data_IF_894423706441
#
_entry.id   IF_894423706441
#
_cell.length_a   1.000
_cell.length_b   1.000
_cell.length_c   1.000
_cell.angle_alpha   90.00
_cell.angle_beta   90.00
_cell.angle_gamma   90.00
#
_symmetry.space_group_name_H-M   'P 1'
#
loop_
_entity.id
_entity.type
_entity.pdbx_description
1 polymer ?
#
# COMPACT_ATOMS: atom_id res chain seq x y z
N UNK A 1 -18.03 1.35 0.46
CA UNK A 1 -18.03 3.08 0.89
C UNK A 1 -16.95 3.58 0.47
N UNK A 2 -15.98 4.99 0.04
CA UNK A 2 -14.99 5.14 0.03
C UNK A 2 -14.14 5.26 0.81
N UNK A 3 -12.98 4.80 1.53
CA UNK A 3 -11.80 4.95 2.34
C UNK A 3 -11.07 6.18 2.60
N UNK A 4 -11.39 6.68 1.32
CA UNK A 4 -10.53 7.89 1.14
C UNK A 4 -10.96 8.85 2.30
N UNK A 5 -9.83 9.35 2.82
CA UNK A 5 -9.47 10.68 3.83
C UNK A 5 -10.43 10.61 5.33
N UNK A 6 -10.52 8.82 5.37
CA UNK A 6 -10.76 8.74 6.57
C UNK A 6 -9.56 8.23 7.37
N UNK A 7 -9.53 7.78 8.71
CA UNK A 7 -8.30 7.21 9.54
C UNK A 7 -8.22 5.96 9.72
N UNK A 8 -7.30 5.55 9.24
CA UNK A 8 -6.93 4.01 9.72
C UNK A 8 -7.29 3.75 11.12
N UNK A 9 -8.57 2.61 11.11
CA UNK A 9 -9.00 2.39 12.47
C UNK A 9 -7.97 1.67 13.25
N UNK A 10 -8.22 1.80 14.65
CA UNK A 10 -6.73 0.81 15.27
C UNK A 10 -7.04 -0.33 14.91
N UNK A 11 -5.57 -1.28 14.70
CA UNK A 11 -5.15 -3.05 14.28
C UNK A 11 -4.20 -3.19 15.53
N UNK A 12 -4.04 -4.25 15.30
CA UNK A 12 -3.08 -5.26 15.74
C UNK A 12 -2.50 -6.54 15.52
N UNK A 13 -1.09 -6.57 14.41
CA UNK A 13 -0.94 -7.61 13.57
C UNK A 13 0.36 -8.12 14.23
N UNK A 14 0.76 -8.92 13.17
CA UNK A 14 2.23 -9.97 13.22
C UNK A 14 2.36 -9.93 11.88
N UNK A 15 3.86 -9.62 12.01
CA UNK A 15 4.73 -9.58 10.41
C UNK A 15 5.80 -10.15 10.70
N UNK A 16 6.42 -10.97 9.72
CA UNK A 16 7.48 -10.95 9.37
C UNK A 16 8.44 -9.72 8.78
N UNK A 17 9.23 -9.65 9.53
CA UNK A 17 10.65 -8.33 8.75
C UNK A 17 11.99 -8.82 9.13
N UNK A 18 12.93 -8.73 8.18
CA UNK A 18 13.91 -9.02 8.81
C UNK A 18 14.43 -9.80 9.40
N UNK A 19 14.04 -11.22 9.13
CA UNK A 19 14.25 -12.36 9.78
C UNK A 19 13.76 -12.30 11.48
N UNK A 20 12.92 -11.87 11.69
CA UNK A 20 12.15 -11.14 13.22
C UNK A 20 10.93 -11.51 12.69
N UNK A 21 10.38 -11.79 14.30
CA UNK A 21 8.46 -11.44 13.55
C UNK A 21 8.54 -10.27 14.91
N UNK A 22 7.85 -9.34 13.96
CA UNK A 22 7.19 -7.69 14.89
C UNK A 22 6.06 -7.49 14.95
N UNK A 23 5.33 -6.81 15.51
CA UNK A 23 4.53 -6.10 15.63
C UNK A 23 3.82 -5.13 14.73
N UNK A 24 2.82 -4.61 14.47
CA UNK A 24 2.73 -3.93 13.35
C UNK A 24 1.17 -3.24 13.72
N UNK A 25 0.91 -2.12 14.28
CA UNK A 25 -0.67 -1.28 14.50
C UNK A 25 -0.58 -0.40 13.43
N UNK A 26 -1.66 0.47 13.98
CA UNK A 26 -1.99 1.96 13.14
C UNK A 26 -0.96 2.93 13.67
N UNK A 27 -0.55 2.76 14.73
CA UNK A 27 0.88 3.49 15.05
C UNK A 27 1.98 3.26 14.59
N UNK A 28 2.11 2.57 13.95
CA UNK A 28 3.69 1.94 13.25
C UNK A 28 3.57 2.46 11.90
N UNK A 29 1.84 3.34 11.50
CA UNK A 29 1.85 3.64 10.10
C UNK A 29 1.99 5.28 10.34
N UNK A 30 1.79 5.77 11.49
CA UNK A 30 1.75 7.27 12.07
C UNK A 30 3.53 7.87 11.85
N UNK A 31 3.54 9.55 11.44
CA UNK A 31 4.94 10.34 11.48
C UNK A 31 5.53 9.68 10.08
N UNK A 32 5.56 8.56 9.20
CA UNK A 32 5.91 8.42 8.28
C UNK A 32 4.74 7.91 7.01
N UNK A 33 5.17 8.43 5.52
CA UNK A 33 3.66 7.97 4.43
C UNK A 33 4.13 5.91 4.81
N UNK A 34 3.12 5.72 4.75
CA UNK A 34 2.57 4.07 3.98
C UNK A 34 1.56 3.83 3.55
N UNK A 35 2.34 2.62 3.02
CA UNK A 35 1.63 1.89 1.45
C UNK A 35 1.43 0.53 1.89
N UNK A 36 0.04 0.35 2.20
CA UNK A 36 -0.77 -1.19 2.41
C UNK A 36 -0.84 -1.76 1.21
N UNK A 37 -0.52 -2.42 1.02
CA UNK A 37 -0.58 -3.89 -0.45
C UNK A 37 -1.03 -5.07 0.15
N UNK A 38 -2.54 -5.29 0.05
CA UNK A 38 -3.17 -6.25 0.28
C UNK A 38 -2.85 -7.43 -0.90
N UNK A 39 -3.09 -8.36 -0.35
CA UNK A 39 -2.84 -9.61 -1.53
C UNK A 39 -4.06 -10.85 -1.05
N UNK A 40 -4.14 -11.76 -2.00
CA UNK A 40 -5.15 -12.38 -1.80
C UNK A 40 -4.18 -13.85 -0.79
N UNK A 41 -3.27 -14.51 -1.07
CA UNK A 41 -2.55 -15.51 0.02
C UNK A 41 -0.85 -15.51 -0.49
N UNK A 42 -0.72 -15.72 0.44
CA UNK A 42 1.20 -16.51 0.49
C UNK A 42 0.99 -17.77 -0.54
N UNK A 43 1.50 -18.29 -1.17
CA UNK A 43 2.12 -19.36 -2.11
C UNK A 43 0.88 -19.59 -3.29
N UNK A 44 0.63 -18.71 -3.82
CA UNK A 44 -0.11 -18.25 -4.84
C UNK A 44 0.59 -18.29 -6.26
N UNK A 45 0.23 -17.88 -7.04
CA UNK A 45 0.79 -17.52 -8.67
C UNK A 45 1.23 -16.10 -8.95
N UNK A 46 0.40 -15.12 -8.31
CA UNK A 46 0.53 -13.48 -8.88
C UNK A 46 1.22 -12.78 -8.28
N UNK A 47 0.81 -13.09 -6.25
CA UNK A 47 1.37 -12.61 -5.34
C UNK A 47 3.07 -12.51 -5.09
N UNK A 48 3.83 -13.21 -5.81
CA UNK A 48 5.21 -13.59 -5.82
C UNK A 48 5.40 -12.52 -6.84
N UNK A 49 5.38 -11.99 -7.96
CA UNK A 49 5.52 -11.33 -8.87
C UNK A 49 5.26 -9.47 -8.20
N UNK A 50 4.02 -9.60 -7.71
CA UNK A 50 3.94 -8.16 -7.05
C UNK A 50 4.93 -7.64 -6.18
N UNK A 51 5.52 -8.87 -5.24
CA UNK A 51 6.06 -8.65 -4.15
C UNK A 51 7.73 -8.26 -4.60
N UNK A 52 8.08 -8.85 -5.65
CA UNK A 52 8.98 -8.76 -5.91
C UNK A 52 9.27 -7.29 -7.07
N UNK A 53 7.98 -6.80 -7.70
CA UNK A 53 8.31 -5.50 -8.47
C UNK A 53 8.12 -4.46 -6.91
N UNK A 54 7.37 -4.65 -6.25
CA UNK A 54 7.76 -4.28 -4.96
C UNK A 54 8.99 -3.57 -4.07
N UNK A 55 9.59 -5.21 -4.01
CA UNK A 55 11.09 -4.93 -3.55
C UNK A 55 11.99 -4.18 -4.62
N UNK A 56 11.75 -4.10 -6.15
CA UNK A 56 12.58 -3.81 -6.99
C UNK A 56 12.57 -2.10 -7.25
N UNK A 57 11.45 -1.66 -6.49
CA UNK A 57 10.89 -0.12 -6.17
C UNK A 57 11.34 0.24 -4.95
N UNK A 58 11.46 -0.54 -3.81
CA UNK A 58 11.41 -0.22 -2.68
C UNK A 58 12.26 0.63 -1.79
N UNK A 59 13.39 0.93 -2.73
CA UNK A 59 14.70 1.81 -2.41
C UNK A 59 14.24 3.35 -2.80
N UNK A 60 13.13 3.17 -3.67
CA UNK A 60 12.32 4.62 -4.05
C UNK A 60 11.18 5.13 -2.91
N UNK A 61 10.51 4.12 -2.71
CA UNK A 61 9.35 4.41 -1.81
C UNK A 61 10.54 5.00 -0.36
N UNK A 62 11.53 4.08 -0.08
CA UNK A 62 12.61 4.80 1.16
C UNK A 62 12.94 6.18 1.05
N UNK A 63 13.53 6.75 0.16
CA UNK A 63 14.07 7.70 -0.56
C UNK A 63 12.72 8.75 -0.14
N UNK A 64 11.73 8.60 -0.83
CA UNK A 64 10.16 9.19 -0.42
C UNK A 64 9.48 9.56 1.05
N UNK A 65 10.55 9.12 2.07
CA UNK A 65 9.94 8.79 3.36
C UNK A 65 8.67 7.79 3.14
N UNK A 66 8.40 6.42 2.98
CA UNK A 66 7.79 5.73 3.14
C UNK A 66 7.41 4.17 3.08
N UNK A 67 7.22 4.00 4.03
CA UNK A 67 7.47 2.41 4.02
C UNK A 67 6.10 1.64 3.56
N UNK A 68 6.53 0.52 3.08
CA UNK A 68 5.86 -0.39 2.39
C UNK A 68 5.09 -1.76 3.59
N UNK A 69 4.10 -2.15 3.31
CA UNK A 69 3.92 -3.04 3.95
C UNK A 69 3.11 -4.13 3.35
N UNK A 70 3.15 -5.54 2.90
CA UNK A 70 2.32 -6.62 2.32
C UNK A 70 1.72 -7.39 3.15
N UNK A 71 0.12 -7.12 2.76
CA UNK A 71 -0.97 -8.16 3.99
C UNK A 71 -1.94 -9.01 3.19
N UNK A 72 -1.19 -10.22 3.97
CA UNK A 72 -2.27 -11.15 3.25
C UNK A 72 -3.20 -12.32 4.64
N UNK A 73 -3.88 -12.65 4.04
CA UNK A 73 -4.85 -13.48 5.18
C UNK A 73 -3.95 -14.75 5.62
N UNK A 74 -2.63 -14.73 5.78
CA UNK A 74 -2.07 -15.77 5.93
C UNK A 74 -1.22 -15.36 7.90
N UNK A 75 -0.63 -16.64 8.14
CA UNK A 75 0.13 -15.66 9.76
C UNK A 75 1.81 -15.44 8.87
N UNK A 76 1.85 -14.71 9.99
CA UNK A 76 3.23 -14.14 10.18
C UNK A 76 4.70 -15.64 10.11
N UNK A 77 3.90 -16.69 10.19
CA UNK A 77 4.67 -18.26 10.34
C UNK A 77 4.77 -18.44 9.20
N UNK A 78 3.98 -18.11 8.24
CA UNK A 78 3.60 -18.51 6.77
C UNK A 78 4.55 -17.41 5.96
N UNK A 79 4.46 -16.31 6.06
CA UNK A 79 5.31 -15.22 5.38
C UNK A 79 6.68 -15.58 5.44
N UNK A 80 7.49 -16.26 7.25
CA UNK A 80 8.72 -16.31 7.03
C UNK A 80 8.91 -17.49 6.26
N UNK A 81 8.14 -18.89 5.69
CA UNK A 81 8.65 -19.67 5.62
C UNK A 81 7.99 -19.31 3.34
N UNK A 82 7.50 -18.72 2.90
CA UNK A 82 7.51 -18.14 1.88
C UNK A 82 8.71 -16.84 1.48
N UNK A 83 9.04 -15.77 2.41
CA UNK A 83 10.09 -15.92 1.93
C UNK A 83 11.55 -16.16 2.26
N UNK A 84 11.56 -17.40 2.89
CA UNK A 84 12.71 -18.30 2.63
C UNK A 84 13.10 -19.09 1.64
N UNK A 85 11.89 -19.53 0.91
CA UNK A 85 11.33 -20.73 -0.20
C UNK A 85 11.35 -20.23 -1.53
N UNK A 86 10.65 -18.76 -1.72
CA UNK A 86 10.32 -17.86 -2.72
C UNK A 86 11.43 -17.27 -3.21
N UNK A 87 12.53 -17.27 -4.53
CA UNK A 87 13.20 -16.00 -5.10
C UNK A 87 13.38 -14.93 -5.04
N UNK A 88 11.51 -14.52 -5.35
CA UNK A 88 10.91 -13.07 -5.62
C UNK A 88 10.49 -12.85 -4.48
N UNK A 89 9.90 -13.48 -3.70
CA UNK A 89 9.50 -13.18 -1.92
C UNK A 89 10.77 -12.91 -1.04
N UNK A 90 11.67 -13.30 -1.54
CA UNK A 90 13.18 -13.38 -0.44
C UNK A 90 13.82 -11.87 -1.10
N UNK A 91 13.19 -11.25 -1.94
CA UNK A 91 13.71 -10.06 -2.21
C UNK A 91 13.29 -8.93 -1.08
N UNK A 92 12.31 -9.26 -0.24
CA UNK A 92 11.43 -8.33 0.41
C UNK A 92 12.37 -7.95 1.51
N UNK A 93 12.13 -6.65 1.61
CA UNK A 93 13.30 -5.98 2.78
C UNK A 93 12.10 -5.28 3.92
N UNK A 94 10.87 -5.14 3.92
CA UNK A 94 9.83 -4.46 4.21
C UNK A 94 8.77 -5.67 4.42
N UNK A 95 8.05 -5.30 5.71
CA UNK A 95 6.87 -6.15 6.55
C UNK A 95 5.66 -7.13 5.42
N UNK A 96 6.11 -8.19 5.61
CA UNK A 96 4.88 -9.18 5.81
C UNK A 96 4.09 -9.81 7.03
N UNK A 97 2.86 -8.79 6.80
CA UNK A 97 1.66 -8.85 7.81
C UNK A 97 0.80 -9.82 7.54
N UNK A 98 0.82 -10.70 8.85
CA UNK A 98 -0.15 -11.94 8.67
C UNK A 98 -1.59 -11.12 9.29
N UNK A 99 -2.77 -11.56 8.73
CA UNK A 99 -4.13 -11.30 8.85
C UNK A 99 -5.20 -12.09 8.89
N UNK A 100 -4.66 -13.40 9.72
CA UNK A 100 -5.45 -14.40 9.94
C UNK A 100 -6.83 -14.12 10.30
N UNK A 101 -7.03 -12.82 11.20
CA UNK A 101 -8.30 -12.92 11.86
C UNK A 101 -9.37 -11.57 10.79
N UNK A 102 -9.09 -11.22 9.86
CA UNK A 102 -9.42 -10.76 8.53
C UNK A 102 -9.63 -9.50 8.85
N UNK A 103 -9.08 -8.82 10.68
CA UNK A 103 -9.10 -7.62 10.67
C UNK A 103 -8.75 -6.59 10.01
N UNK A 104 -7.75 -6.61 9.14
CA UNK A 104 -7.23 -5.62 8.29
C UNK A 104 -7.82 -5.88 7.29
N UNK A 105 -8.52 -7.21 6.27
CA UNK A 105 -8.90 -6.91 5.05
C UNK A 105 -10.16 -6.63 5.48
N UNK A 106 -11.29 -6.39 6.60
CA UNK A 106 -12.23 -5.76 6.88
C UNK A 106 -12.56 -4.61 6.78
N UNK A 107 -11.19 -4.20 7.59
CA UNK A 107 -11.17 -2.87 8.15
C UNK A 107 -10.96 -1.50 6.86
N UNK A 108 -10.31 -2.39 5.86
CA UNK A 108 -9.91 -2.06 4.41
C UNK A 108 -11.18 -1.99 3.21
N UNK A 109 -12.06 -2.90 3.62
CA UNK A 109 -13.05 -3.32 2.35
C UNK A 109 -12.40 -4.21 1.30
N UNK A 110 -11.63 -5.04 1.82
CA UNK A 110 -10.94 -5.87 0.54
C UNK A 110 -10.98 -7.36 1.06
N UNK A 111 -12.13 -7.77 2.06
CA UNK A 111 -12.63 -9.04 2.83
C UNK A 111 -13.16 -9.89 1.43
N UNK A 112 -12.60 -10.92 1.31
CA UNK A 112 -13.84 -11.85 0.38
C UNK A 112 -14.04 -13.01 0.84
N UNK A 113 -15.85 -12.71 2.27
CA UNK A 113 -15.46 -13.84 3.36
C UNK A 113 -16.11 -15.45 2.68
N UNK A 114 -16.62 -15.40 1.28
CA UNK A 114 -16.58 -16.96 1.09
C UNK A 114 -15.20 -17.72 0.58
N UNK A 115 -14.41 -17.21 0.83
CA UNK A 115 -13.03 -17.59 0.49
C UNK A 115 -11.85 -17.45 1.47
N UNK A 116 -12.35 -16.29 2.35
CA UNK A 116 -11.49 -15.91 3.34
C UNK A 116 -10.23 -15.47 3.14
N UNK A 117 -10.11 -14.68 2.17
CA UNK A 117 -8.96 -14.37 1.17
C UNK A 117 -9.23 -12.71 1.28
N UNK A 118 -8.13 -11.97 0.37
CA UNK A 118 -8.33 -10.42 0.22
C UNK A 118 -8.61 -10.04 -1.31
N UNK A 119 -9.14 -8.99 -1.32
CA UNK A 119 -9.20 -8.31 -3.11
C UNK A 119 -7.53 -8.11 -3.31
N UNK A 120 -6.98 -7.29 -4.50
CA UNK A 120 -5.81 -6.86 -4.35
C UNK A 120 -6.04 -5.33 -3.84
N UNK A 121 -5.87 -5.10 -2.86
CA UNK A 121 -6.20 -3.65 -2.34
C UNK A 121 -5.03 -2.44 -2.10
N UNK A 122 -4.62 -1.81 -2.45
CA UNK A 122 -3.70 -1.08 -2.12
C UNK A 122 -3.79 0.42 -1.76
N UNK A 123 -3.17 1.30 -0.68
CA UNK A 123 -3.66 2.12 0.19
C UNK A 123 -2.63 3.08 0.51
N UNK A 124 -2.58 4.20 0.09
CA UNK A 124 -1.59 5.34 0.17
C UNK A 124 -2.21 6.12 1.89
N UNK A 125 -1.29 6.32 2.80
CA UNK A 125 -1.71 6.39 3.91
C UNK A 125 -0.48 7.57 4.43
N UNK A 126 -1.18 9.14 4.87
CA UNK A 126 -0.40 10.14 5.09
C UNK A 126 0.28 10.01 6.38
N UNK A 127 1.19 10.64 7.03
CA UNK A 127 1.91 10.62 8.71
C UNK A 127 1.29 10.89 9.40
N UNK A 128 -0.57 11.78 8.71
CA UNK A 128 -1.30 11.67 10.24
C UNK A 128 -2.25 10.04 10.12
N UNK A 129 -1.80 9.34 9.66
CA UNK A 129 -2.93 8.12 9.27
C UNK A 129 -4.22 8.26 8.91
N UNK A 130 -4.32 9.04 7.64
CA UNK A 130 -5.46 9.38 6.91
C UNK A 130 -5.18 8.65 5.46
N UNK A 131 -6.27 7.69 4.65
CA UNK A 131 -6.00 7.60 3.61
C UNK A 131 -6.27 8.60 2.45
N UNK A 132 -5.37 8.47 1.72
CA UNK A 132 -5.31 9.15 0.78
C UNK A 132 -5.23 8.87 -0.80
N UNK A 133 -5.19 7.90 -0.98
CA UNK A 133 -5.18 6.95 -2.57
C UNK A 133 -5.82 5.75 -1.71
N UNK A 134 -6.80 5.24 -2.56
CA UNK A 134 -6.89 3.45 -2.74
C UNK A 134 -6.97 3.24 -4.08
N UNK A 135 -6.96 2.21 -4.40
CA UNK A 135 -6.91 1.05 -5.65
C UNK A 135 -7.46 -0.50 -5.28
N UNK A 136 -8.54 -0.98 -5.67
CA UNK A 136 -8.53 -2.39 -5.93
C UNK A 136 -9.04 -2.73 -7.07
N UNK A 137 -8.33 -3.83 -6.89
CA UNK A 137 -8.04 -5.00 -8.67
C UNK A 137 -8.72 -6.18 -8.32
N UNK A 138 -9.39 -7.11 -9.20
CA UNK A 138 -9.61 -8.24 -8.82
C UNK A 138 -8.58 -9.47 -8.65
N UNK A 139 -8.82 -10.51 -8.23
CA UNK A 139 -7.45 -11.17 -7.66
C UNK A 139 -6.82 -11.78 -9.20
N UNK A 140 -7.10 -11.85 -9.79
CA UNK A 140 -6.64 -12.16 -11.36
C UNK A 140 -6.05 -11.12 -12.36
N UNK A 141 -5.92 -9.96 -11.45
CA UNK A 141 -5.28 -8.28 -12.25
C UNK A 141 -4.38 -8.31 -11.41
N UNK A 142 -2.97 -8.38 -11.78
CA UNK A 142 -1.96 -7.81 -10.79
C UNK A 142 -1.83 -6.17 -10.98
N UNK A 143 -0.69 -5.59 -9.77
CA UNK A 143 -0.93 -4.33 -9.94
C UNK A 143 0.40 -4.02 -10.33
N UNK A 144 0.56 -2.54 -11.15
CA UNK A 144 1.93 -2.10 -11.40
C UNK A 144 1.91 -1.04 -10.26
N UNK A 145 3.73 -1.51 -9.05
CA UNK A 145 4.48 -0.62 -7.89
C UNK A 145 4.66 0.30 -8.44
N UNK A 146 4.85 0.97 -9.86
CA UNK A 146 5.89 2.20 -9.95
C UNK A 146 4.91 2.96 -10.04
N UNK A 147 3.09 2.74 -10.84
CA UNK A 147 2.22 3.64 -10.43
C UNK A 147 1.37 3.69 -9.16
N UNK A 148 1.83 3.45 -8.18
CA UNK A 148 1.42 3.38 -6.83
C UNK A 148 2.84 4.11 -6.16
N UNK A 149 4.16 4.07 -6.75
CA UNK A 149 4.88 5.25 -6.14
C UNK A 149 4.66 6.13 -6.62
N UNK A 150 4.22 6.94 -8.05
CA UNK A 150 3.80 7.99 -8.91
C UNK A 150 2.41 8.93 -7.90
N UNK A 151 1.24 7.89 -7.21
CA UNK A 151 0.08 8.21 -6.60
C UNK A 151 0.75 8.56 -5.24
N UNK A 152 1.53 7.81 -4.60
CA UNK A 152 2.49 8.40 -3.14
C UNK A 152 2.91 9.93 -3.42
N UNK A 153 4.14 10.08 -4.63
CA UNK A 153 4.56 11.26 -5.09
C UNK A 153 3.32 12.33 -4.89
N UNK A 154 2.54 11.83 -5.62
CA UNK A 154 1.61 13.33 -5.61
C UNK A 154 0.33 13.39 -4.79
N UNK A 155 0.50 12.02 -4.03
CA UNK A 155 -0.31 12.36 -3.01
C UNK A 155 0.60 13.77 -1.51
N UNK A 156 1.76 12.98 -1.74
CA UNK A 156 3.25 14.26 -0.98
C UNK A 156 3.71 15.45 -1.55
N UNK A 157 3.07 15.59 -2.68
CA UNK A 157 3.24 16.88 -3.48
C UNK A 157 2.07 17.53 -2.72
N UNK A 158 0.61 16.94 -3.59
CA UNK A 158 -0.55 17.90 -2.77
C UNK A 158 -0.53 18.54 -1.48
N UNK A 159 -0.06 17.36 -0.53
CA UNK A 159 0.05 17.91 0.63
C UNK A 159 0.99 18.68 1.43
N UNK A 160 1.96 19.00 0.64
CA UNK A 160 2.76 20.08 0.73
C UNK A 160 2.56 21.82 0.08
N UNK A 161 1.27 21.39 -0.58
CA UNK A 161 0.80 22.28 -2.09
C UNK A 161 -0.07 22.64 -1.87
N UNK A 162 -1.19 22.77 -0.28
CA UNK A 162 -2.94 22.82 -0.62
C UNK A 162 -3.42 23.45 -1.45
N UNK A 163 -2.86 24.46 -2.33
CA UNK A 163 -3.40 25.48 -3.33
C UNK A 163 -3.33 24.76 -4.62
N UNK A 164 -2.85 23.84 -5.15
CA UNK A 164 -2.54 23.21 -6.28
C UNK A 164 -2.99 21.60 -6.49
N UNK A 165 -2.94 21.10 -7.29
CA UNK A 165 -3.57 20.04 -8.12
C UNK A 165 -2.66 19.33 -9.11
N UNK A 166 -2.43 17.92 -9.35
CA UNK A 166 -1.74 16.97 -9.56
C UNK A 166 -2.91 16.75 -10.85
N UNK A 167 -2.47 17.64 -12.27
CA UNK A 167 -2.97 16.96 -13.38
C UNK A 167 -2.83 15.20 -13.81
N UNK A 168 -3.49 14.79 -14.06
CA UNK A 168 -3.22 13.26 -15.01
C UNK A 168 -2.24 12.82 -15.61
N UNK A 169 -1.86 11.53 -15.05
CA UNK A 169 -0.41 11.18 -15.54
C UNK A 169 0.69 11.99 -14.79
N UNK A 170 0.19 12.95 -13.90
CA UNK A 170 1.41 13.85 -13.53
C UNK A 170 2.94 13.12 -12.60
N UNK A 171 3.77 13.05 -12.89
CA UNK A 171 5.22 13.02 -12.21
C UNK A 171 5.71 14.34 -11.84
N UNK A 172 6.31 14.02 -10.38
CA UNK A 172 7.13 14.50 -9.70
C UNK A 172 8.22 15.49 -10.66
N UNK A 173 8.45 16.84 -10.19
CA UNK A 173 8.88 17.97 -11.00
C UNK A 173 7.96 18.30 -12.72
N UNK A 174 6.64 17.93 -12.91
CA UNK A 174 5.90 18.35 -13.88
C UNK A 174 5.03 19.29 -13.62
N UNK A 175 4.48 20.19 -14.14
CA UNK A 175 3.68 21.39 -13.97
C UNK A 175 2.57 21.11 -13.07
N UNK A 176 2.00 21.79 -12.58
CA UNK A 176 0.68 21.58 -11.65
C UNK A 176 -0.24 22.24 -12.14
N UNK A 177 -1.42 22.54 -11.38
CA UNK A 177 -2.64 23.72 -11.80
C UNK A 177 -2.89 24.20 -10.42
N UNK A 178 -3.16 25.61 -10.16
CA UNK A 178 -3.69 26.32 -9.31
C UNK A 178 -4.90 26.82 -9.50
N UNK A 179 -6.18 26.23 -9.19
CA UNK A 179 -7.30 26.05 -9.15
C UNK A 179 -7.67 27.57 -8.94
N UNK A 180 -8.46 27.82 -9.74
CA UNK A 180 -9.25 29.26 -9.96
C UNK A 180 -10.20 29.81 -11.06
N UNK A 181 -11.56 30.84 -10.79
CA UNK A 181 -12.33 30.81 -11.58
C UNK A 181 -12.15 31.21 -13.15
N UNK A 182 -10.90 31.69 -13.20
CA UNK A 182 -10.32 32.14 -14.61
C UNK A 182 -9.98 30.49 -15.36
N UNK A 183 -9.74 29.47 -14.91
CA UNK A 183 -9.08 27.77 -15.21
C UNK A 183 -10.39 27.64 -15.91
N UNK A 184 -11.64 28.10 -15.24
CA UNK A 184 -13.15 27.04 -15.76
C UNK A 184 -13.12 27.29 -16.80
N UNK A 185 -13.63 26.18 -18.02
CA UNK A 185 -13.70 25.81 -19.37
C UNK A 185 -12.58 26.27 -20.21
N UNK A 186 -11.11 26.15 -19.78
CA UNK A 186 -10.19 27.06 -20.30
C UNK A 186 -8.90 25.68 -20.16
N UNK A 187 -9.13 24.68 -19.57
CA UNK A 187 -8.36 23.07 -19.82
C UNK A 187 -8.65 21.99 -20.32
#
# INVERSE_FOLDING_TARGET
>A
MSLINTQVQPFKAQAFHNGKFVEVTEASLKGKWSVLIFMPAAFTFNCPTEIEDAADHYAEFQKAGAEVYIVTTDTHFSHKVWHETSPAVGKAQFPLVGDPTHALTNAFGVHIPEAGLALRGTFVIDPSGTIKTMEVHDNAIARDVAETLRKLKAAQYVASHPSEVCPAKWKEGEKTLAPSIDLVGKI
#
